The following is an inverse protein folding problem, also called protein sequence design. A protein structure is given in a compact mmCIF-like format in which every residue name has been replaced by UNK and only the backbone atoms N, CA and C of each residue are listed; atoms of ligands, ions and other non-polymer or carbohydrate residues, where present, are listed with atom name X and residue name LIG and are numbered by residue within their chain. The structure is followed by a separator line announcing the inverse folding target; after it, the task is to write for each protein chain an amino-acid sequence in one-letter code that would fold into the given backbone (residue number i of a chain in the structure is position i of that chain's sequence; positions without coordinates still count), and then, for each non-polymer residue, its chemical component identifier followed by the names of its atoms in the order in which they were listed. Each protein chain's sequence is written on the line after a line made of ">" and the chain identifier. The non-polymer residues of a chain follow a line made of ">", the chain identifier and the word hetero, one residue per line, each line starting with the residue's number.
data_IF_237757131791
#
_entry.id   IF_237757131791
#
_cell.length_a   1.000
_cell.length_b   1.000
_cell.length_c   1.000
_cell.angle_alpha   90.00
_cell.angle_beta   90.00
_cell.angle_gamma   90.00
#
_symmetry.space_group_name_H-M   'P 1'
#
loop_
_entity.id
_entity.type
_entity.pdbx_description
1 polymer ?
#
# COMPACT_ATOMS: atom_id res chain seq x y z
N UNK A 1 -14.28 -12.73 -2.44
CA UNK A 1 -13.69 -14.30 -2.59
C UNK A 1 -12.01 -14.72 -1.45
N UNK A 2 -11.66 -15.52 -1.25
CA UNK A 2 -10.52 -16.76 -0.37
C UNK A 2 -9.46 -16.90 -1.40
N UNK A 3 -8.58 -16.48 -1.39
CA UNK A 3 -6.68 -16.88 -1.89
C UNK A 3 -6.52 -17.57 -0.81
N UNK A 4 -5.67 -19.16 -0.64
CA UNK A 4 -5.03 -19.07 -0.05
C UNK A 4 -3.29 -19.51 -0.93
N UNK A 5 -2.50 -19.88 -0.04
CA UNK A 5 -1.09 -20.15 -0.67
C UNK A 5 -0.37 -19.07 -1.81
N UNK A 6 -0.71 -18.01 -1.47
CA UNK A 6 -0.17 -17.12 -1.95
C UNK A 6 0.83 -16.44 -1.10
N UNK A 7 0.53 -15.84 -0.21
CA UNK A 7 1.25 -15.53 1.13
C UNK A 7 1.59 -16.14 2.51
N UNK A 8 2.65 -16.27 2.72
CA UNK A 8 3.20 -17.04 4.03
C UNK A 8 3.55 -15.68 4.97
N UNK A 9 3.78 -16.30 6.18
CA UNK A 9 4.13 -15.65 7.53
C UNK A 9 5.17 -16.66 8.24
N UNK A 10 6.31 -16.34 7.98
CA UNK A 10 7.70 -17.03 8.34
C UNK A 10 7.13 -18.87 8.21
N UNK A 11 6.96 -19.09 7.03
CA UNK A 11 6.61 -20.29 6.15
C UNK A 11 5.22 -21.11 6.48
N UNK A 12 4.55 -20.12 7.27
CA UNK A 12 3.47 -20.76 7.34
C UNK A 12 1.82 -19.97 6.51
N UNK A 13 1.39 -20.60 5.35
CA UNK A 13 0.37 -20.11 4.82
C UNK A 13 -0.74 -19.49 5.27
N UNK A 14 -1.31 -18.24 4.47
CA UNK A 14 -1.97 -17.45 5.27
C UNK A 14 -3.13 -16.89 4.15
N UNK A 15 -4.89 -17.06 4.65
CA UNK A 15 -5.91 -16.53 3.57
C UNK A 15 -5.95 -14.83 3.21
N UNK A 16 -5.80 -14.43 1.67
CA UNK A 16 -6.29 -12.87 1.94
C UNK A 16 -7.60 -13.08 1.19
N UNK A 17 -8.37 -11.92 1.78
CA UNK A 17 -9.75 -11.83 1.28
C UNK A 17 -9.77 -10.90 0.72
N UNK A 18 -10.91 -10.82 0.01
CA UNK A 18 -11.51 -9.76 -1.00
C UNK A 18 -11.30 -9.94 -2.50
N UNK A 19 -10.78 -9.15 -3.74
CA UNK A 19 -11.27 -9.30 -4.49
C UNK A 19 -9.94 -9.19 -5.28
N UNK A 20 -9.08 -9.86 -6.23
CA UNK A 20 -7.90 -10.10 -6.87
C UNK A 20 -7.63 -9.02 -7.83
N UNK A 21 -6.94 -7.80 -7.50
CA UNK A 21 -6.87 -6.89 -8.56
C UNK A 21 -6.06 -7.12 -9.72
N UNK A 22 -6.01 -6.68 -11.25
CA UNK A 22 -5.08 -7.56 -12.29
C UNK A 22 -4.45 -6.04 -13.12
N UNK A 23 -3.50 -6.13 -13.32
CA UNK A 23 -3.01 -4.97 -14.25
C UNK A 23 -4.27 -4.70 -15.49
N UNK A 24 -4.10 -3.92 -16.02
CA UNK A 24 -5.18 -3.12 -17.03
C UNK A 24 -6.78 -2.98 -16.17
N UNK A 25 -7.30 -3.19 -15.11
CA UNK A 25 -8.15 -3.20 -14.56
C UNK A 25 -7.94 -1.91 -13.92
N UNK A 26 -9.05 -1.21 -14.10
CA UNK A 26 -9.65 0.12 -13.21
C UNK A 26 -10.06 -0.18 -11.49
N UNK A 27 -9.26 0.43 -10.74
CA UNK A 27 -9.13 0.36 -9.24
C UNK A 27 -11.13 0.54 -9.22
N UNK A 28 -11.44 -0.06 -8.09
CA UNK A 28 -12.06 0.31 -7.28
C UNK A 28 -11.91 1.28 -5.90
N UNK A 29 -12.90 2.22 -5.73
CA UNK A 29 -12.07 3.76 -4.97
C UNK A 29 -12.61 2.40 -3.14
N UNK A 30 -11.91 2.91 -2.52
CA UNK A 30 -11.58 2.48 -1.27
C UNK A 30 -12.01 3.44 -0.52
N UNK A 31 -12.25 3.45 0.99
CA UNK A 31 -12.27 4.43 2.18
C UNK A 31 -11.37 3.65 3.04
N UNK A 32 -10.15 4.77 3.79
CA UNK A 32 -9.48 4.74 4.44
C UNK A 32 -9.47 6.30 5.73
N UNK A 33 -9.07 6.21 6.68
CA UNK A 33 -8.50 6.71 7.17
C UNK A 33 -6.49 7.87 7.47
N UNK A 34 -7.20 8.97 7.16
CA UNK A 34 -5.92 9.47 7.05
C UNK A 34 -5.50 9.94 8.84
N UNK A 35 -4.18 10.65 8.72
CA UNK A 35 -3.60 11.01 10.27
C UNK A 35 -4.78 11.74 11.08
N UNK A 36 -5.67 12.42 10.67
CA UNK A 36 -6.25 13.34 11.30
C UNK A 36 -7.57 12.33 11.97
N UNK A 37 -8.21 11.30 11.49
CA UNK A 37 -9.13 10.48 11.39
C UNK A 37 -10.68 11.11 10.29
N UNK A 38 -10.06 11.53 9.57
CA UNK A 38 -10.95 12.01 8.09
C UNK A 38 -10.91 11.18 7.23
N UNK A 39 -11.77 10.61 6.56
CA UNK A 39 -11.97 9.75 5.72
C UNK A 39 -11.28 10.33 3.99
N UNK A 40 -10.44 9.36 4.29
CA UNK A 40 -9.84 9.55 2.31
C UNK A 40 -10.14 8.36 1.53
N UNK A 41 -10.50 8.76 0.28
CA UNK A 41 -10.37 7.32 -1.02
C UNK A 41 -9.73 7.78 -2.25
N UNK A 42 -9.33 6.61 -2.65
CA UNK A 42 -8.48 7.01 -3.95
C UNK A 42 -8.79 8.32 -4.86
N UNK A 43 -10.20 8.34 -5.09
CA UNK A 43 -10.56 9.41 -5.42
C UNK A 43 -10.06 11.10 -4.87
N UNK A 44 -9.69 10.76 -3.47
CA UNK A 44 -8.96 11.77 -3.23
C UNK A 44 -7.57 12.35 -3.85
N UNK A 45 -7.10 11.30 -4.51
CA UNK A 45 -6.12 11.40 -5.31
C UNK A 45 -6.58 11.89 -6.65
N UNK A 46 -7.15 11.77 -7.60
CA UNK A 46 -7.37 12.51 -9.05
C UNK A 46 -6.70 12.90 -9.40
N UNK A 47 -6.37 12.59 -10.99
CA UNK A 47 -4.93 13.43 -11.60
C UNK A 47 -3.92 12.83 -11.43
N UNK A 48 -3.74 12.38 -10.37
CA UNK A 48 -2.22 11.57 -9.93
C UNK A 48 -2.03 10.33 -10.72
N UNK A 49 -1.05 10.25 -10.71
CA UNK A 49 -0.04 8.28 -10.50
C UNK A 49 0.08 8.03 -9.28
N UNK A 50 -0.34 7.14 -8.91
CA UNK A 50 -0.39 6.66 -7.57
C UNK A 50 0.34 5.34 -6.98
N UNK A 51 1.48 5.61 -6.32
CA UNK A 51 1.77 4.13 -5.58
C UNK A 51 1.76 3.98 -4.52
N UNK A 52 0.78 2.82 -4.22
CA UNK A 52 0.14 2.02 -2.91
C UNK A 52 0.78 0.93 -2.46
N UNK A 53 1.58 1.91 -1.50
CA UNK A 53 2.43 0.50 -0.25
C UNK A 53 1.38 0.21 0.58
N UNK A 54 0.91 -1.55 0.38
CA UNK A 54 0.18 -1.89 1.50
C UNK A 54 1.35 -3.11 2.32
N UNK A 55 0.92 -2.37 3.47
CA UNK A 55 2.10 -3.16 4.68
C UNK A 55 1.18 -3.88 6.02
N UNK A 56 1.52 -4.82 6.11
CA UNK A 56 1.01 -5.03 8.03
C UNK A 56 1.20 -4.37 8.95
N UNK A 57 2.34 -3.50 9.21
CA UNK A 57 2.54 -2.93 9.99
C UNK A 57 3.47 -1.48 9.84
N UNK A 58 3.44 -0.07 9.76
CA UNK A 58 4.70 1.08 10.04
C UNK A 58 5.87 0.32 11.06
N UNK A 59 5.00 -0.18 12.34
CA UNK A 59 6.34 -0.25 13.33
C UNK A 59 6.73 -1.76 13.35
N UNK A 60 7.34 -2.34 12.04
CA UNK A 60 7.99 -3.35 11.83
C UNK A 60 9.56 -3.23 11.60
N UNK A 61 10.27 -3.63 11.58
CA UNK A 61 11.59 -3.03 10.94
C UNK A 61 11.89 -3.05 9.16
N UNK A 62 10.93 -3.68 8.54
CA UNK A 62 11.15 -4.01 7.06
C UNK A 62 10.12 -3.06 6.41
N UNK A 63 8.75 -2.63 7.25
CA UNK A 63 8.09 -1.77 7.01
C UNK A 63 8.82 -0.57 6.95
N UNK A 64 9.47 -0.42 8.53
CA UNK A 64 9.93 0.78 8.45
C UNK A 64 11.10 1.36 7.30
N UNK A 65 12.16 0.31 6.98
CA UNK A 65 13.21 0.48 6.01
C UNK A 65 12.50 0.58 4.53
N UNK A 66 11.16 -0.16 4.41
CA UNK A 66 10.24 0.14 3.10
C UNK A 66 9.86 1.48 3.18
N UNK A 67 9.25 2.35 4.36
CA UNK A 67 8.65 3.60 4.01
C UNK A 67 9.95 4.80 3.94
N UNK A 68 10.89 4.79 4.84
CA UNK A 68 11.85 5.55 4.72
C UNK A 68 12.76 5.32 3.27
N UNK A 69 12.87 4.27 2.30
CA UNK A 69 13.51 4.31 0.98
C UNK A 69 12.28 4.88 0.15
N UNK A 70 11.41 4.30 0.54
CA UNK A 70 9.72 5.52 -0.53
C UNK A 70 10.15 6.82 -0.78
N UNK A 71 9.86 7.27 0.75
CA UNK A 71 10.25 8.54 1.25
C UNK A 71 11.38 9.53 0.65
N UNK A 72 12.49 8.67 0.78
CA UNK A 72 13.80 9.18 -0.35
C UNK A 72 13.81 9.22 -1.38
N UNK A 73 13.19 8.57 -2.23
CA UNK A 73 13.13 8.56 -3.54
C UNK A 73 12.16 9.23 -4.10
N UNK A 74 10.87 9.71 -3.44
CA UNK A 74 9.83 10.67 -3.42
C UNK A 74 9.97 11.46 -4.12
N UNK A 75 11.70 12.52 -3.62
CA UNK A 75 12.06 13.61 -4.04
C UNK A 75 13.15 13.96 -5.36
N UNK A 76 13.18 12.19 -5.93
CA UNK A 76 13.50 12.57 -7.05
C UNK A 76 12.40 11.61 -8.30
N UNK A 77 11.07 11.89 -7.68
CA UNK A 77 10.30 11.47 -8.50
C UNK A 77 9.36 12.61 -8.90
N UNK A 78 8.01 12.54 -9.67
CA UNK A 78 7.23 13.55 -10.19
C UNK A 78 6.25 14.31 -9.35
N UNK A 79 5.61 15.33 -9.65
CA UNK A 79 5.26 16.24 -8.53
C UNK A 79 3.68 15.14 -8.71
N UNK A 80 3.45 14.63 -9.85
CA UNK A 80 2.24 13.99 -10.44
C UNK A 80 1.91 12.83 -9.43
N UNK A 81 3.12 12.33 -9.02
CA UNK A 81 2.88 10.95 -8.11
C UNK A 81 2.12 11.38 -6.90
N UNK A 82 1.41 10.41 -6.40
CA UNK A 82 1.20 10.42 -4.77
C UNK A 82 1.70 8.74 -4.34
N UNK A 83 2.52 9.21 -3.20
CA UNK A 83 2.85 7.94 -2.86
C UNK A 83 2.04 7.69 -1.22
N UNK A 84 1.49 6.15 -1.52
CA UNK A 84 0.71 5.95 -0.18
C UNK A 84 0.77 5.00 0.60
N UNK A 85 0.97 4.98 1.57
CA UNK A 85 1.37 3.91 2.77
C UNK A 85 0.02 3.77 3.28
N UNK A 86 -0.52 2.42 2.99
CA UNK A 86 -1.39 1.77 3.99
C UNK A 86 -1.52 0.54 4.92
N UNK A 87 -2.10 0.74 5.83
CA UNK A 87 -1.72 -0.50 7.23
C UNK A 87 -3.03 -0.47 7.99
N UNK A 88 -3.14 -1.22 8.80
CA UNK A 88 -4.07 -1.50 9.73
C UNK A 88 -3.84 -0.99 10.75
N UNK A 89 -2.84 -0.40 11.29
CA UNK A 89 -2.25 0.34 12.24
C UNK A 89 -3.22 1.99 12.09
N UNK A 90 -3.67 2.02 13.78
CA UNK A 90 -4.59 3.39 14.18
C UNK A 90 -3.27 4.42 13.41
N UNK A 91 -5.01 5.38 12.92
CA UNK A 91 -4.34 6.68 12.76
C UNK A 91 -2.72 7.78 13.34
N UNK A 92 -3.40 7.68 15.19
CA UNK A 92 -2.29 8.27 15.18
C UNK A 92 -1.04 7.13 15.47
N UNK A 93 -1.04 6.22 15.55
CA UNK A 93 -0.10 5.45 15.70
C UNK A 93 1.35 5.84 14.21
N UNK A 94 0.26 5.78 12.98
CA UNK A 94 1.14 6.38 12.17
C UNK A 94 1.48 7.44 12.10
N UNK A 95 0.96 8.65 12.27
CA UNK A 95 1.15 9.90 13.04
C UNK A 95 2.20 10.02 13.75
N UNK A 96 2.63 9.44 15.04
CA UNK A 96 3.80 8.98 15.76
C UNK A 96 4.51 8.83 14.88
N UNK A 97 4.72 7.82 14.62
CA UNK A 97 5.81 7.22 13.23
C UNK A 97 6.43 8.10 12.59
N UNK A 98 5.38 9.16 11.41
CA UNK A 98 6.08 9.76 10.60
C UNK A 98 6.60 10.75 11.41
N UNK A 99 5.99 11.63 12.00
CA UNK A 99 6.92 12.31 13.12
C UNK A 99 8.05 11.93 13.58
N UNK A 100 8.43 10.86 14.41
CA UNK A 100 9.44 10.26 14.74
C UNK A 100 10.82 10.00 13.96
N UNK A 101 10.46 9.78 12.68
CA UNK A 101 11.41 9.25 11.52
C UNK A 101 11.14 10.58 10.15
N UNK A 102 10.38 11.52 10.55
CA UNK A 102 10.71 12.78 9.48
C UNK A 102 10.20 12.57 8.07
N UNK A 103 9.19 11.55 8.25
CA UNK A 103 8.44 10.69 7.21
C UNK A 103 7.79 12.17 6.57
N UNK A 104 7.76 12.89 5.34
CA UNK A 104 6.60 13.80 5.14
C UNK A 104 6.62 13.79 3.32
N UNK A 105 7.25 12.83 2.58
CA UNK A 105 6.66 12.88 1.37
C UNK A 105 5.99 11.71 0.76
N UNK A 106 5.73 11.00 1.77
CA UNK A 106 4.74 10.02 1.43
C UNK A 106 3.18 10.16 2.39
N UNK A 107 2.59 10.05 2.07
CA UNK A 107 0.59 9.45 2.49
C UNK A 107 0.41 8.41 3.38
N UNK A 108 0.27 8.50 4.72
CA UNK A 108 0.33 7.32 5.89
C UNK A 108 -1.21 7.24 5.75
N UNK A 109 -1.94 6.45 5.45
CA UNK A 109 -3.94 5.47 5.75
C UNK A 109 -3.54 4.38 6.59
N UNK A 110 -4.88 4.50 7.14
CA UNK A 110 -5.18 3.35 8.36
C UNK A 110 -6.56 3.16 7.11
N UNK A 111 -6.47 1.63 7.11
CA UNK A 111 -7.66 0.68 6.58
C UNK A 111 -8.23 0.30 7.47
N UNK A 112 -7.78 1.06 9.37
CA UNK A 112 -8.28 -0.10 10.29
C UNK A 112 -9.55 -0.41 10.48
N UNK A 113 -10.56 0.56 10.23
CA UNK A 113 -12.12 1.19 10.38
C UNK A 113 -12.92 -0.07 10.01
N UNK A 114 -12.97 0.29 8.71
CA UNK A 114 -13.76 -0.87 7.75
C UNK A 114 -12.85 -2.15 7.32
N UNK A 115 -12.00 -1.92 6.64
CA UNK A 115 -10.73 -2.83 6.31
C UNK A 115 -11.08 -2.90 4.32
N UNK A 116 -11.82 -1.79 4.03
CA UNK A 116 -12.19 -1.43 2.88
C UNK A 116 -11.30 -1.54 1.52
N UNK A 117 -10.52 -0.99 2.18
CA UNK A 117 -8.80 -0.97 1.28
C UNK A 117 -8.59 -2.29 0.66
N UNK A 118 -8.26 -2.92 1.88
CA UNK A 118 -7.82 -4.78 1.56
C UNK A 118 -8.37 -5.50 1.64
N UNK A 119 -10.19 -5.47 1.31
CA UNK A 119 -11.05 -6.18 0.40
C UNK A 119 -11.29 -6.04 -0.92
N UNK A 120 -11.31 -4.64 -1.34
CA UNK A 120 -10.88 -4.33 -2.27
C UNK A 120 -9.89 -4.69 -3.13
N UNK A 121 -8.31 -4.75 -2.91
CA UNK A 121 -7.10 -4.80 -3.78
C UNK A 121 -7.03 -6.28 -3.25
N UNK A 122 -7.45 -7.45 -2.45
CA UNK A 122 -7.69 -8.17 -2.15
C UNK A 122 -6.66 -8.40 -1.04
N UNK A 123 -6.08 -7.75 -0.40
CA UNK A 123 -4.93 -8.08 0.25
C UNK A 123 -5.12 -8.26 1.97
N UNK A 124 -6.53 -8.50 2.26
CA UNK A 124 -6.69 -8.28 3.48
C UNK A 124 -6.34 -9.95 3.73
N UNK A 125 -5.37 -9.84 5.23
CA UNK A 125 -5.48 -11.12 5.78
C UNK A 125 -6.10 -11.74 6.81
N UNK A 126 -6.46 -12.91 6.54
CA UNK A 126 -7.98 -13.28 6.84
C UNK A 126 -7.25 -14.04 8.66
N UNK A 127 -6.64 -14.28 8.79
CA UNK A 127 -5.65 -14.97 10.30
C UNK A 127 -5.56 -13.74 11.21
N UNK A 128 -4.90 -12.76 10.52
CA UNK A 128 -4.52 -11.54 11.41
C UNK A 128 -5.27 -10.49 11.01
N UNK A 129 -6.20 -10.00 10.68
CA UNK A 129 -7.07 -8.73 9.97
C UNK A 129 -5.56 -7.49 10.15
N UNK A 130 -4.56 -8.25 9.59
CA UNK A 130 -3.69 -7.34 8.45
C UNK A 130 -3.39 -7.17 7.51
N UNK A 131 -2.69 -6.46 6.81
CA UNK A 131 -2.67 -6.27 5.58
C UNK A 131 -1.63 -7.16 4.64
N UNK A 132 -1.52 -7.59 3.92
CA UNK A 132 -0.05 -8.53 3.33
C UNK A 132 0.40 -7.30 2.42
N UNK A 133 1.87 -7.72 2.62
CA UNK A 133 2.77 -6.66 1.57
C UNK A 133 2.56 -6.71 0.12
N UNK A 134 2.49 -5.72 -0.11
CA UNK A 134 1.87 -5.34 -1.51
C UNK A 134 2.34 -4.01 -2.07
N UNK A 135 2.79 -3.73 -3.21
CA UNK A 135 2.92 -2.59 -4.14
C UNK A 135 1.83 -2.57 -5.29
N UNK A 136 0.74 -1.62 -5.57
CA UNK A 136 0.33 -1.51 -6.53
C UNK A 136 0.52 0.21 -7.45
N UNK A 137 0.90 0.14 -8.60
CA UNK A 137 0.96 1.51 -9.34
C UNK A 137 -0.31 1.50 -9.82
N UNK A 138 -0.54 3.11 -9.88
CA UNK A 138 -2.27 3.08 -11.02
C UNK A 138 -2.17 4.25 -11.25
N UNK A 139 -2.46 4.51 -12.66
CA UNK A 139 -1.79 5.98 -13.77
C UNK A 139 -3.48 7.07 -13.26
N UNK A 140 -3.15 8.10 -13.95
CA UNK A 140 -4.11 8.95 -13.63
C UNK A 140 -5.73 8.63 -13.88
N UNK A 141 -5.91 7.85 -14.15
CA UNK A 141 -7.43 7.27 -14.82
C UNK A 141 -7.67 6.24 -13.94
N UNK A 142 -6.76 5.51 -13.05
CA UNK A 142 -7.03 4.64 -11.58
C UNK A 142 -6.65 3.18 -12.25
N UNK A 143 -6.61 3.24 -13.94
CA UNK A 143 -6.33 1.78 -14.03
C UNK A 143 -4.62 1.43 -13.72
N UNK A 144 -5.26 -0.13 -13.17
CA UNK A 144 -3.50 -0.56 -12.51
C UNK A 144 -2.59 -0.70 -13.74
N UNK A 145 -1.45 -0.16 -13.25
CA UNK A 145 -0.43 -0.70 -14.27
C UNK A 145 0.58 -1.39 -13.95
N UNK A 146 0.61 -1.83 -12.21
CA UNK A 146 1.30 -2.99 -11.67
C UNK A 146 0.98 -3.37 -10.79
N UNK A 147 0.93 -4.47 -10.30
CA UNK A 147 0.75 -5.51 -8.92
C UNK A 147 2.24 -5.80 -8.66
N UNK A 148 2.33 -6.12 -6.99
CA UNK A 148 2.83 -7.08 -6.47
C UNK A 148 2.81 -7.51 -5.54
N UNK A 149 2.25 -8.67 -4.82
CA UNK A 149 2.45 -9.04 -3.77
C UNK A 149 3.32 -9.95 -3.37
N UNK A 150 4.04 -9.98 -1.93
CA UNK A 150 5.01 -10.62 -1.62
C UNK A 150 4.79 -11.87 -1.07
N UNK A 151 5.18 -13.25 -1.94
CA UNK A 151 4.82 -14.32 -1.42
C UNK A 151 5.17 -14.71 0.33
N UNK A 152 6.54 -13.57 0.93
CA UNK A 152 6.54 -14.05 2.40
C UNK A 152 6.47 -12.45 2.76
N UNK A 153 5.73 -12.36 3.73
CA UNK A 153 5.14 -11.49 4.61
C UNK A 153 6.27 -10.28 5.48
N UNK A 154 7.21 -11.47 5.92
CA UNK A 154 8.37 -10.36 6.31
C UNK A 154 9.90 -10.35 5.28
N UNK A 155 9.33 -10.26 4.34
CA UNK A 155 10.60 -10.16 3.20
C UNK A 155 10.20 -8.76 2.70
N UNK A 156 11.15 -8.18 1.85
CA UNK A 156 10.87 -6.49 1.36
C UNK A 156 10.22 -6.60 0.19
N UNK A 157 9.64 -5.80 -1.01
CA UNK A 157 8.83 -6.15 -1.71
C UNK A 157 10.35 -5.73 -2.74
N UNK A 158 10.19 -6.26 -4.06
CA UNK A 158 11.34 -5.59 -5.21
C UNK A 158 10.89 -4.42 -5.62
N UNK A 159 11.78 -3.51 -5.10
CA UNK A 159 11.60 -2.29 -4.80
C UNK A 159 12.20 -1.57 -6.45
N UNK A 160 13.26 -2.53 -7.20
CA UNK A 160 13.95 -2.22 -8.42
C UNK A 160 12.58 -2.10 -9.39
N UNK A 161 12.47 -3.16 -9.24
CA UNK A 161 11.28 -3.81 -10.54
C UNK A 161 9.86 -2.66 -10.08
N UNK A 162 9.74 -2.20 -8.95
CA UNK A 162 8.28 -1.46 -8.80
C UNK A 162 8.83 0.04 -9.07
N UNK A 163 9.97 0.33 -8.91
CA UNK A 163 10.44 1.76 -9.34
C UNK A 163 10.55 1.86 -10.66
N UNK A 164 10.65 0.67 -11.35
CA UNK A 164 10.94 0.48 -12.94
C UNK A 164 9.49 0.71 -13.51
N UNK A 165 8.62 0.10 -12.88
CA UNK A 165 7.52 0.41 -13.29
C UNK A 165 6.59 1.35 -13.60
N UNK A 166 6.46 1.99 -11.98
CA UNK A 166 6.34 3.44 -11.90
C UNK A 166 6.85 4.62 -12.82
N UNK A 167 8.49 4.40 -12.93
CA UNK A 167 9.19 4.94 -14.31
C UNK A 167 7.99 5.02 -15.70
N UNK A 168 7.85 3.73 -15.70
CA UNK A 168 7.13 3.36 -17.40
C UNK A 168 5.82 4.39 -17.31
N UNK A 169 4.82 4.80 -15.96
CA UNK A 169 3.64 4.94 -16.17
C UNK A 169 4.00 6.80 -15.87
N UNK A 170 5.45 7.17 -15.58
CA UNK A 170 5.25 8.57 -15.44
C UNK A 170 5.54 9.23 -16.88
N UNK A 171 5.94 8.72 -17.72
CA UNK A 171 6.58 9.25 -19.42
C UNK A 171 5.56 10.06 -19.85
#
# INVERSE_FOLDING_TARGET
>A
MERKNLVTVKGNAVTLSGEEVKVGQKAQDFKALNTGLEETTLSSFKDKIKLIASVPSLDTPVCDLEIKRFNDEAAKLSKDLAIIFISMDLPFAQKRFCQANEIKAVKTLSDHRDADFGRKFGVLIKEMRLLARAIFILDKDDVIRYVQIVPELSSPPDYERALEALKAVVK
#
